data_IF_643105017159
#
_entry.id   IF_643105017159
#
_cell.length_a   1.000
_cell.length_b   1.000
_cell.length_c   1.000
_cell.angle_alpha   90.00
_cell.angle_beta   90.00
_cell.angle_gamma   90.00
#
_symmetry.space_group_name_H-M   'P 1'
#
loop_
_entity.id
_entity.type
_entity.pdbx_description
1 polymer ?
#
# COMPACT_ATOMS: atom_id res chain seq x y z
N UNK A 1 59.60 -23.51 12.14
CA UNK A 1 58.40 -23.67 12.76
C UNK A 1 57.55 -24.51 12.49
N UNK A 2 56.84 -24.72 13.39
CA UNK A 2 55.14 -25.25 12.79
C UNK A 2 54.21 -24.24 14.11
N UNK A 3 52.70 -24.19 13.06
CA UNK A 3 51.85 -23.52 13.70
C UNK A 3 50.62 -23.76 13.30
N UNK A 4 49.89 -24.07 13.54
CA UNK A 4 48.64 -24.94 13.79
C UNK A 4 47.20 -24.14 13.35
N UNK A 5 46.93 -23.95 12.55
CA UNK A 5 45.61 -22.99 11.95
C UNK A 5 44.47 -23.69 11.89
N UNK A 6 43.93 -24.10 13.18
CA UNK A 6 42.69 -25.36 13.04
C UNK A 6 41.30 -23.76 13.31
N UNK A 7 40.77 -23.85 11.98
CA UNK A 7 39.07 -23.34 11.97
C UNK A 7 38.23 -23.66 12.60
N UNK A 8 38.01 -23.58 14.08
CA UNK A 8 36.62 -24.75 14.42
C UNK A 8 35.27 -23.99 14.02
N UNK A 9 34.76 -25.30 12.91
CA UNK A 9 33.00 -25.60 12.92
C UNK A 9 32.27 -25.61 13.78
N UNK A 10 31.05 -24.95 14.50
CA UNK A 10 30.02 -25.60 15.55
C UNK A 10 28.95 -26.31 14.67
N UNK A 11 29.04 -27.46 15.67
CA UNK A 11 27.62 -28.25 15.15
C UNK A 11 26.94 -28.10 16.26
N UNK A 12 25.75 -27.48 15.85
CA UNK A 12 24.35 -27.56 16.98
C UNK A 12 24.20 -29.14 17.19
N UNK A 13 24.04 -29.54 18.55
CA UNK A 13 23.33 -30.83 19.07
C UNK A 13 21.82 -30.74 19.45
N UNK A 14 21.80 -31.96 18.85
CA UNK A 14 20.45 -32.52 18.87
C UNK A 14 19.83 -33.51 20.19
N UNK A 15 18.99 -33.09 21.41
CA UNK A 15 18.58 -34.09 22.27
C UNK A 15 17.37 -32.95 22.96
N UNK A 16 16.46 -33.86 22.63
CA UNK A 16 15.43 -34.98 23.09
C UNK A 16 14.83 -35.52 24.03
N UNK A 17 13.97 -35.48 24.76
CA UNK A 17 13.70 -35.45 25.92
C UNK A 17 12.08 -35.99 25.87
N UNK A 18 11.31 -37.00 26.77
CA UNK A 18 10.25 -37.51 26.74
C UNK A 18 10.26 -38.68 27.84
N UNK A 19 8.90 -39.27 28.38
CA UNK A 19 7.65 -38.56 28.47
C UNK A 19 7.73 -37.91 29.78
N UNK A 20 6.53 -38.05 30.34
CA UNK A 20 5.05 -38.88 31.10
C UNK A 20 4.45 -37.93 31.94
N UNK A 21 3.61 -38.55 33.15
CA UNK A 21 2.13 -39.42 32.50
C UNK A 21 1.43 -39.19 33.83
N UNK A 22 0.08 -39.60 33.71
CA UNK A 22 -1.00 -39.41 34.73
C UNK A 22 -1.89 -38.28 34.90
N UNK A 23 -3.31 -38.29 35.18
CA UNK A 23 -4.10 -39.09 34.74
C UNK A 23 -5.50 -39.07 35.99
N UNK A 24 -6.28 -39.34 34.79
CA UNK A 24 -7.99 -39.01 35.74
C UNK A 24 -9.06 -39.91 34.83
N UNK A 25 -9.65 -41.06 35.67
CA UNK A 25 -10.57 -42.13 35.02
C UNK A 25 -12.24 -42.25 35.69
N UNK A 26 -13.56 -42.24 34.64
CA UNK A 26 -14.87 -42.54 35.16
C UNK A 26 -15.13 -42.88 33.85
N UNK A 27 -16.03 -44.29 34.05
CA UNK A 27 -17.18 -44.59 33.04
C UNK A 27 -18.44 -44.68 34.10
N UNK A 28 -19.52 -45.05 33.13
CA UNK A 28 -20.10 -45.88 32.51
C UNK A 28 -21.44 -44.96 31.42
N UNK A 29 -22.32 -45.53 31.08
CA UNK A 29 -22.81 -47.31 30.65
C UNK A 29 -24.05 -46.47 29.54
N UNK A 30 -23.68 -47.95 28.98
CA UNK A 30 -25.16 -48.07 27.53
C UNK A 30 -26.47 -49.17 27.93
N UNK A 31 -27.41 -48.25 27.30
CA UNK A 31 -28.88 -48.99 27.66
C UNK A 31 -29.99 -48.61 26.75
N UNK A 32 -31.03 -49.19 26.24
CA UNK A 32 -32.39 -48.76 25.73
C UNK A 32 -32.70 -48.05 24.95
N UNK A 33 -34.02 -47.94 23.99
CA UNK A 33 -34.75 -47.54 23.26
C UNK A 33 -36.03 -47.65 23.69
N UNK A 34 -37.38 -47.89 22.84
CA UNK A 34 -37.33 -47.03 21.58
C UNK A 34 -38.61 -45.92 21.32
N UNK A 35 -38.73 -45.57 20.43
CA UNK A 35 -40.14 -44.93 19.84
C UNK A 35 -41.06 -44.07 20.53
N UNK A 36 -41.51 -42.96 19.72
CA UNK A 36 -42.49 -42.98 18.64
C UNK A 36 -42.93 -41.70 17.63
N UNK A 37 -44.04 -42.03 16.75
CA UNK A 37 -44.34 -41.03 15.45
C UNK A 37 -43.67 -39.12 15.62
N UNK A 38 -43.73 -38.53 14.83
CA UNK A 38 -43.73 -37.14 14.91
C UNK A 38 -43.53 -36.32 13.59
N UNK A 39 -43.86 -37.13 12.38
CA UNK A 39 -43.70 -36.77 10.75
C UNK A 39 -43.75 -35.56 10.70
N UNK A 40 -42.69 -35.16 9.85
CA UNK A 40 -42.55 -33.75 9.31
C UNK A 40 -40.99 -33.79 8.21
N UNK A 41 -41.47 -33.74 6.79
CA UNK A 41 -40.35 -33.16 6.06
C UNK A 41 -40.37 -31.67 6.19
N UNK A 42 -38.67 -31.19 6.17
CA UNK A 42 -37.95 -31.05 4.73
C UNK A 42 -36.83 -31.60 4.53
N UNK A 43 -36.50 -31.79 3.44
CA UNK A 43 -35.39 -32.54 2.36
C UNK A 43 -33.94 -31.85 2.98
N UNK A 44 -32.81 -32.49 3.43
CA UNK A 44 -31.87 -32.00 3.95
C UNK A 44 -31.02 -32.06 2.83
N UNK A 45 -30.50 -30.77 2.61
CA UNK A 45 -29.00 -30.30 1.61
C UNK A 45 -28.35 -31.45 1.61
N UNK A 46 -27.74 -32.20 0.61
CA UNK A 46 -26.64 -32.85 0.96
C UNK A 46 -25.10 -32.28 1.27
N UNK A 47 -24.77 -32.19 2.49
CA UNK A 47 -23.38 -32.11 3.03
C UNK A 47 -22.56 -31.71 2.12
N UNK A 48 -21.92 -31.68 0.71
CA UNK A 48 -21.16 -31.73 -0.59
C UNK A 48 -19.97 -30.78 0.49
N UNK A 49 -18.61 -31.18 0.49
CA UNK A 49 -18.02 -30.60 1.37
C UNK A 49 -17.34 -29.45 0.04
N UNK A 50 -17.71 -28.29 -0.02
CA UNK A 50 -17.29 -27.26 -0.93
C UNK A 50 -15.96 -26.69 -0.55
N UNK A 51 -14.87 -26.52 -1.09
CA UNK A 51 -13.91 -26.12 -1.27
C UNK A 51 -14.23 -24.56 -1.34
N UNK A 52 -13.80 -23.76 -0.19
CA UNK A 52 -13.91 -22.26 0.14
C UNK A 52 -12.73 -21.58 -0.73
N UNK A 53 -13.08 -22.12 -2.39
CA UNK A 53 -12.25 -21.13 -3.06
C UNK A 53 -12.76 -19.46 -3.17
N UNK A 54 -11.69 -18.46 -2.94
CA UNK A 54 -12.13 -16.91 -2.54
C UNK A 54 -12.48 -16.60 -3.64
N UNK A 55 -13.75 -16.49 -3.91
CA UNK A 55 -14.76 -15.42 -5.45
C UNK A 55 -13.61 -14.20 -5.46
N UNK A 56 -13.45 -14.49 -6.34
CA UNK A 56 -13.02 -13.00 -6.91
C UNK A 56 -14.44 -12.02 -6.94
N UNK A 57 -13.97 -10.74 -6.40
CA UNK A 57 -14.89 -10.15 -6.09
C UNK A 57 -14.80 -9.05 -7.21
N UNK A 58 -16.16 -8.65 -7.45
CA UNK A 58 -16.77 -7.94 -8.55
C UNK A 58 -15.42 -7.01 -9.46
N UNK A 59 -15.54 -6.97 -10.99
CA UNK A 59 -15.17 -6.59 -11.69
C UNK A 59 -15.35 -5.06 -11.64
N UNK A 60 -14.24 -4.36 -11.29
CA UNK A 60 -14.51 -2.86 -10.82
C UNK A 60 -13.44 -1.92 -10.59
N UNK A 61 -13.52 -1.24 -12.55
CA UNK A 61 -12.52 -0.90 -12.86
C UNK A 61 -11.80 -1.59 -14.19
N UNK A 62 -12.66 -1.40 -15.14
CA UNK A 62 -12.19 -0.95 -16.84
C UNK A 62 -11.25 0.45 -16.47
N UNK A 63 -10.39 0.21 -16.42
CA UNK A 63 -9.29 1.35 -16.08
C UNK A 63 -8.18 0.32 -16.81
N UNK A 64 -7.02 0.80 -17.15
CA UNK A 64 -5.78 0.31 -17.85
C UNK A 64 -4.50 -0.01 -16.58
N UNK A 65 -5.19 -1.42 -16.03
CA UNK A 65 -4.13 -1.76 -14.74
C UNK A 65 -3.09 -2.72 -15.48
N UNK A 66 -2.06 -2.26 -15.24
CA UNK A 66 -0.63 -2.86 -15.27
C UNK A 66 -0.24 -3.76 -13.99
N UNK A 67 0.14 -4.90 -14.35
CA UNK A 67 0.70 -5.54 -13.15
C UNK A 67 1.91 -5.99 -13.00
N UNK A 68 3.19 -5.99 -12.69
CA UNK A 68 4.36 -6.41 -13.50
C UNK A 68 4.88 -7.46 -12.04
N UNK A 69 4.49 -8.57 -11.92
CA UNK A 69 4.61 -9.95 -11.20
C UNK A 69 6.39 -9.81 -10.87
N UNK A 70 6.61 -10.95 -9.86
CA UNK A 70 7.89 -11.60 -9.33
C UNK A 70 8.60 -12.20 -10.30
N UNK A 71 10.28 -11.86 -10.86
CA UNK A 71 11.18 -12.11 -11.58
C UNK A 71 10.86 -11.63 -13.02
N UNK A 72 9.35 -10.67 -12.98
CA UNK A 72 10.03 -10.20 -14.53
C UNK A 72 10.53 -8.75 -14.38
N UNK A 73 11.18 -8.49 -15.52
CA UNK A 73 11.77 -7.52 -16.20
C UNK A 73 11.18 -6.99 -16.88
N UNK A 74 10.20 -5.45 -16.95
CA UNK A 74 9.75 -4.85 -18.14
C UNK A 74 10.79 -3.61 -17.97
N UNK A 75 10.71 -3.34 -19.47
CA UNK A 75 11.86 -2.48 -20.06
C UNK A 75 11.21 -1.84 -20.99
N UNK A 76 11.05 -0.31 -21.14
CA UNK A 76 9.89 0.15 -22.42
C UNK A 76 10.03 1.94 -21.71
N UNK A 77 8.54 2.20 -22.08
CA UNK A 77 8.01 3.38 -21.75
C UNK A 77 6.16 3.29 -21.61
N UNK A 78 5.45 3.21 -20.62
CA UNK A 78 4.08 3.26 -19.86
C UNK A 78 3.71 4.23 -19.99
N UNK A 79 2.65 4.73 -20.94
CA UNK A 79 1.93 5.98 -20.81
C UNK A 79 0.29 5.93 -20.92
N UNK A 80 -0.05 6.53 -19.93
CA UNK A 80 -1.56 6.63 -20.10
C UNK A 80 -2.27 5.34 -19.37
N UNK A 81 -1.76 4.94 -17.80
CA UNK A 81 -2.28 3.25 -17.28
C UNK A 81 -2.95 4.33 -15.77
N UNK A 82 -3.75 3.50 -15.67
CA UNK A 82 -4.67 3.87 -14.51
C UNK A 82 -4.32 3.51 -13.39
N UNK A 83 -3.85 2.41 -13.27
CA UNK A 83 -3.32 1.76 -11.59
C UNK A 83 -1.96 0.43 -12.29
N UNK A 84 -0.71 1.27 -11.82
CA UNK A 84 0.69 0.19 -12.18
C UNK A 84 0.50 -0.55 -10.23
N UNK A 85 0.82 -1.96 -10.77
CA UNK A 85 1.56 -2.40 -9.37
C UNK A 85 2.52 -3.65 -9.86
N UNK A 86 3.89 -3.11 -9.10
CA UNK A 86 4.91 -3.67 -9.55
C UNK A 86 5.63 -4.32 -8.00
N UNK A 87 5.46 -5.76 -8.45
CA UNK A 87 6.08 -6.70 -7.48
C UNK A 87 7.90 -7.43 -8.56
N UNK A 88 8.08 -6.83 -9.78
CA UNK A 88 8.98 -7.35 -10.15
C UNK A 88 10.44 -6.00 -10.60
N UNK A 89 11.01 -6.28 -11.26
CA UNK A 89 12.10 -5.00 -11.90
C UNK A 89 11.57 -3.97 -12.84
N UNK A 90 11.38 -2.75 -12.97
CA UNK A 90 11.03 -2.16 -14.07
C UNK A 90 12.18 -1.11 -14.68
N UNK A 91 12.28 -0.97 -15.52
CA UNK A 91 13.71 -0.12 -16.00
C UNK A 91 12.73 0.66 -17.23
N UNK A 92 11.94 1.58 -17.02
CA UNK A 92 11.21 2.57 -18.08
C UNK A 92 10.75 3.59 -17.54
N UNK A 93 10.13 4.45 -18.67
CA UNK A 93 9.47 5.62 -18.14
C UNK A 93 8.41 5.75 -18.22
N UNK A 94 7.54 6.21 -16.90
CA UNK A 94 5.68 6.23 -16.46
C UNK A 94 5.95 7.70 -16.94
N UNK A 95 4.54 7.70 -18.06
CA UNK A 95 4.25 8.95 -18.36
C UNK A 95 2.84 8.96 -18.27
N UNK A 96 2.39 10.16 -17.79
CA UNK A 96 0.62 10.10 -17.57
C UNK A 96 -0.03 8.69 -16.72
N UNK A 97 0.17 8.73 -15.61
CA UNK A 97 -0.31 7.61 -14.50
C UNK A 97 -1.12 7.96 -13.09
N UNK A 98 -2.55 7.83 -13.27
CA UNK A 98 -3.23 7.93 -11.75
C UNK A 98 -2.47 7.84 -10.90
N UNK A 99 -2.52 6.64 -10.32
CA UNK A 99 -1.92 5.57 -9.42
C UNK A 99 -1.00 4.50 -9.34
N UNK A 100 0.51 4.57 -8.88
CA UNK A 100 0.93 3.43 -8.83
C UNK A 100 1.30 3.23 -7.46
N UNK A 101 1.80 1.68 -7.18
CA UNK A 101 1.60 0.69 -6.48
C UNK A 101 3.34 0.30 -6.26
N UNK A 102 4.15 0.29 -5.92
CA UNK A 102 5.35 -0.53 -5.63
C UNK A 102 6.04 -1.40 -4.70
N UNK A 103 5.53 -2.55 -4.53
CA UNK A 103 5.19 -3.70 -3.20
C UNK A 103 6.69 -3.66 -2.83
N UNK A 104 6.81 -4.37 -1.87
CA UNK A 104 7.77 -5.01 -1.03
C UNK A 104 8.53 -5.97 -2.28
N UNK A 105 9.70 -6.01 -2.18
CA UNK A 105 10.61 -6.38 -3.57
C UNK A 105 10.59 -6.04 -5.09
N UNK A 106 9.56 -4.88 -5.34
CA UNK A 106 9.50 -4.05 -6.07
C UNK A 106 10.88 -3.14 -6.39
N UNK A 107 11.20 -3.21 -7.86
CA UNK A 107 12.46 -2.69 -8.06
C UNK A 107 12.58 -1.48 -9.11
N UNK A 108 11.80 -0.51 -9.15
CA UNK A 108 11.97 0.89 -10.13
C UNK A 108 12.92 1.60 -10.62
N UNK A 109 13.10 1.75 -11.65
CA UNK A 109 14.27 2.63 -12.38
C UNK A 109 14.02 3.56 -13.69
N UNK A 110 14.33 4.38 -13.51
CA UNK A 110 13.71 5.79 -14.10
C UNK A 110 12.74 6.91 -14.08
N UNK A 111 12.10 6.82 -15.20
CA UNK A 111 11.29 8.40 -14.79
C UNK A 111 9.94 8.16 -14.46
N UNK A 112 9.06 8.72 -13.41
CA UNK A 112 8.01 8.14 -13.49
C UNK A 112 6.94 9.52 -12.97
N UNK A 113 5.95 9.86 -14.06
CA UNK A 113 5.23 11.25 -13.81
C UNK A 113 3.74 10.68 -13.68
N UNK A 114 3.53 10.41 -12.25
CA UNK A 114 1.95 10.38 -11.88
C UNK A 114 0.82 11.48 -10.71
N UNK A 115 0.11 11.11 -10.87
CA UNK A 115 -0.76 12.14 -9.63
C UNK A 115 -0.53 11.60 -8.05
N UNK A 116 -0.65 10.30 -8.03
CA UNK A 116 -0.94 9.87 -6.70
C UNK A 116 0.21 8.42 -6.59
N UNK A 117 1.34 8.33 -5.71
CA UNK A 117 2.38 7.08 -5.50
C UNK A 117 2.08 6.17 -4.41
N UNK A 118 2.58 5.03 -4.04
CA UNK A 118 2.92 4.62 -3.29
C UNK A 118 3.67 3.46 -3.14
N UNK A 119 4.88 3.39 -2.45
CA UNK A 119 6.59 3.34 -2.51
C UNK A 119 6.12 2.53 -1.23
N UNK A 120 6.80 1.09 -1.83
CA UNK A 120 7.24 -0.14 -0.69
C UNK A 120 8.03 -1.05 -1.35
N UNK A 121 8.76 -1.04 -2.52
CA UNK A 121 9.86 -1.33 -2.87
C UNK A 121 11.30 -0.53 -2.88
N UNK A 122 12.08 -0.90 -3.70
CA UNK A 122 12.96 -0.03 -3.93
C UNK A 122 12.76 1.54 -5.68
N UNK A 123 12.98 2.92 -5.58
CA UNK A 123 12.71 3.79 -6.28
C UNK A 123 14.11 4.14 -6.65
N UNK A 124 14.72 4.11 -7.86
CA UNK A 124 15.62 4.97 -8.25
C UNK A 124 15.71 5.69 -9.52
N UNK A 125 15.82 6.96 -9.34
CA UNK A 125 15.34 7.94 -10.91
C UNK A 125 14.87 9.10 -10.68
N UNK A 126 14.24 9.61 -11.44
CA UNK A 126 13.57 11.00 -11.43
C UNK A 126 11.98 10.63 -11.20
N UNK A 127 11.12 11.20 -10.03
CA UNK A 127 9.89 11.00 -10.10
C UNK A 127 9.04 12.48 -9.82
N UNK A 128 8.11 12.77 -10.31
CA UNK A 128 6.95 13.64 -10.18
C UNK A 128 5.63 13.49 -9.51
N UNK A 129 5.49 13.53 -8.14
CA UNK A 129 4.05 13.20 -8.07
C UNK A 129 3.64 14.70 -7.52
N UNK A 130 2.20 14.72 -8.71
CA UNK A 130 1.52 15.82 -8.74
C UNK A 130 1.02 16.32 -7.45
N UNK A 131 0.17 14.93 -6.85
CA UNK A 131 -1.24 15.45 -5.85
C UNK A 131 0.27 14.87 -3.98
N UNK A 132 0.05 13.19 -4.33
CA UNK A 132 0.48 13.12 -3.17
C UNK A 132 1.49 11.56 -3.04
N UNK A 133 2.56 11.62 -2.16
CA UNK A 133 3.51 10.35 -2.85
C UNK A 133 3.25 9.94 -1.17
N UNK A 134 3.53 8.80 -1.06
CA UNK A 134 3.61 7.61 0.33
C UNK A 134 4.49 7.11 0.48
N UNK A 135 4.97 6.89 1.52
CA UNK A 135 6.67 6.04 1.56
C UNK A 135 6.36 5.18 2.65
N UNK A 136 6.18 3.41 2.45
CA UNK A 136 6.10 2.77 2.56
C UNK A 136 6.87 2.59 4.12
N UNK A 137 6.74 1.28 5.15
CA UNK A 137 7.43 0.63 5.79
C UNK A 137 8.78 0.48 5.26
N UNK A 138 9.05 0.10 4.17
CA UNK A 138 10.28 -0.80 3.38
C UNK A 138 10.76 -0.06 2.18
N UNK A 139 9.96 1.03 2.20
CA UNK A 139 10.11 2.28 0.84
C UNK A 139 11.64 2.65 0.78
N UNK A 140 12.53 2.46 -0.29
CA UNK A 140 13.73 3.09 -0.59
C UNK A 140 13.69 3.99 -1.60
N UNK A 141 13.91 4.88 -1.68
CA UNK A 141 13.41 6.21 -2.82
C UNK A 141 14.50 6.94 -2.87
N UNK A 142 15.68 7.07 -3.74
CA UNK A 142 16.55 7.52 -4.37
C UNK A 142 16.69 8.08 -5.86
N UNK A 143 16.93 9.45 -5.77
CA UNK A 143 17.53 10.34 -6.95
C UNK A 143 16.95 11.50 -6.87
N UNK A 144 15.88 11.98 -7.56
CA UNK A 144 15.40 13.27 -7.76
C UNK A 144 13.59 13.04 -7.39
N UNK A 145 13.33 13.93 -6.93
CA UNK A 145 11.97 13.78 -6.32
C UNK A 145 11.18 15.06 -6.25
N UNK A 146 9.90 15.63 -7.29
CA UNK A 146 9.39 16.45 -7.18
C UNK A 146 7.74 16.10 -6.45
N UNK A 147 7.37 16.27 -5.30
CA UNK A 147 6.03 16.54 -4.89
C UNK A 147 5.33 17.74 -4.65
N UNK A 148 4.03 17.50 -4.83
CA UNK A 148 3.22 18.32 -3.76
C UNK A 148 2.92 18.01 -2.62
N UNK A 149 2.46 16.99 -1.83
CA UNK A 149 2.39 16.55 -0.85
C UNK A 149 3.02 15.18 -0.43
N UNK A 150 3.98 15.14 0.91
CA UNK A 150 4.76 13.97 1.37
C UNK A 150 4.14 13.16 2.54
N UNK A 151 4.23 11.47 2.81
CA UNK A 151 3.71 10.97 3.84
C UNK A 151 4.91 9.71 3.64
N UNK A 152 5.35 9.83 4.93
CA UNK A 152 6.22 8.72 5.15
C UNK A 152 6.26 7.87 6.51
N UNK A 153 5.79 6.68 6.46
CA UNK A 153 5.86 5.76 7.45
C UNK A 153 6.80 5.26 7.85
N UNK A 154 6.81 5.16 9.05
CA UNK A 154 8.18 4.46 10.00
C UNK A 154 9.17 3.10 9.24
N UNK A 155 10.12 3.68 9.39
CA UNK A 155 11.07 2.48 8.16
C UNK A 155 11.47 3.14 6.91
N UNK A 156 10.59 3.72 6.34
CA UNK A 156 11.13 4.56 5.38
C UNK A 156 11.91 5.35 4.77
N UNK A 157 12.68 5.34 3.53
CA UNK A 157 14.01 5.72 3.59
C UNK A 157 14.10 6.45 2.40
N UNK A 158 14.81 7.56 2.36
CA UNK A 158 14.81 8.44 0.99
C UNK A 158 16.04 8.90 1.07
N UNK A 159 16.58 9.29 0.06
CA UNK A 159 18.16 10.23 -0.39
C UNK A 159 18.03 10.08 -1.62
N UNK A 160 18.23 11.57 -1.91
CA UNK A 160 18.77 12.63 -3.25
C UNK A 160 17.99 14.05 -3.27
N UNK A 161 18.19 14.31 -4.38
CA UNK A 161 17.34 15.63 -4.16
C UNK A 161 15.92 15.76 -4.51
N UNK A 162 15.57 16.78 -2.86
CA UNK A 162 13.97 16.65 -2.65
C UNK A 162 13.34 17.71 -2.90
N UNK A 163 12.08 18.12 -3.75
CA UNK A 163 11.54 19.60 -4.04
C UNK A 163 10.28 19.35 -4.24
N UNK A 164 9.98 20.44 -3.75
CA UNK A 164 7.99 21.09 -3.50
C UNK A 164 7.75 21.07 -5.18
N UNK A 165 6.64 20.66 -5.49
CA UNK A 165 6.17 20.99 -6.68
C UNK A 165 5.02 21.74 -6.21
N UNK A 166 5.43 23.23 -6.93
CA UNK A 166 4.78 24.15 -6.26
C UNK A 166 2.82 24.06 -7.08
N UNK A 167 1.78 23.74 -6.38
CA UNK A 167 0.70 23.22 -6.82
C UNK A 167 -0.31 24.32 -6.02
N UNK A 168 0.44 24.88 -5.19
CA UNK A 168 -0.25 26.49 -4.49
C UNK A 168 -1.14 27.17 -4.88
N UNK A 169 -0.56 27.32 -6.66
CA UNK A 169 -1.27 27.99 -7.56
C UNK A 169 -2.81 27.92 -7.66
N UNK A 170 -3.23 26.28 -7.51
CA UNK A 170 -4.78 26.15 -7.60
C UNK A 170 -5.60 26.58 -6.41
N UNK A 171 -4.75 26.22 -5.27
CA UNK A 171 -5.81 26.36 -4.02
C UNK A 171 -5.56 27.89 -3.31
N UNK A 172 -5.14 29.05 -4.00
CA UNK A 172 -5.22 30.19 -2.92
C UNK A 172 -6.54 31.00 -3.92
N UNK A 173 -6.54 30.78 -4.40
CA UNK A 173 -8.36 31.75 -5.30
C UNK A 173 -9.48 31.50 -4.61
N UNK A 174 -10.02 30.31 -4.04
CA UNK A 174 -10.75 30.39 -2.64
C UNK A 174 -10.91 31.25 -1.42
N UNK A 175 -9.64 31.49 -0.98
CA UNK A 175 -9.20 32.50 -0.02
C UNK A 175 -9.61 33.96 -0.14
N UNK A 176 -10.36 34.50 -1.11
CA UNK A 176 -9.97 35.89 -1.44
C UNK A 176 -11.21 36.77 -1.51
N UNK A 177 -12.41 36.14 -1.06
CA UNK A 177 -13.39 36.90 -0.65
C UNK A 177 -14.04 36.77 0.38
N UNK A 178 -13.22 37.98 1.35
CA UNK A 178 -13.62 38.24 2.55
C UNK A 178 -13.72 39.86 2.27
N UNK A 179 -15.50 40.18 2.61
CA UNK A 179 -15.98 41.63 2.25
C UNK A 179 -15.40 42.81 3.27
N UNK A 180 -14.18 43.16 2.98
CA UNK A 180 -14.04 44.68 3.03
C UNK A 180 -14.91 45.82 2.43
N UNK A 181 -16.04 46.08 2.91
CA UNK A 181 -17.29 47.07 2.13
C UNK A 181 -16.57 48.71 2.24
N UNK A 182 -15.93 49.47 1.09
CA UNK A 182 -15.11 50.37 1.31
C UNK A 182 -16.32 51.36 2.02
N UNK A 183 -16.47 51.41 3.07
CA UNK A 183 -17.28 52.93 3.50
C UNK A 183 -17.30 54.29 2.87
N UNK A 184 -18.58 54.66 2.31
CA UNK A 184 -18.25 56.12 1.51
C UNK A 184 -17.58 56.80 2.40
N UNK A 185 -16.79 57.85 1.77
CA UNK A 185 -16.08 58.97 2.13
C UNK A 185 -17.55 60.18 2.28
N UNK A 186 -17.98 60.74 3.45
CA UNK A 186 -18.64 61.74 3.70
C UNK A 186 -18.82 63.19 3.55
N UNK A 187 -19.82 63.36 3.25
CA UNK A 187 -20.18 64.61 1.81
C UNK A 187 -19.61 65.93 2.62
N UNK A 188 -18.63 66.46 2.16
CA UNK A 188 -18.11 67.64 3.00
C UNK A 188 -19.21 68.70 2.78
N UNK A 189 -18.69 69.08 4.04
CA UNK A 189 -19.71 70.20 4.76
C UNK A 189 -20.27 71.68 4.33
N UNK A 190 -20.95 72.48 3.35
CA UNK A 190 -20.82 73.73 2.74
C UNK A 190 -20.48 74.67 3.69
N UNK A 191 -19.37 75.40 3.13
CA UNK A 191 -19.15 76.43 3.88
C UNK A 191 -19.85 77.94 3.61
N UNK A 192 -20.70 78.27 4.79
CA UNK A 192 -21.28 79.47 4.58
C UNK A 192 -20.76 80.69 4.37
N UNK A 193 -21.20 81.56 3.15
CA UNK A 193 -20.57 82.61 2.99
C UNK A 193 -21.70 83.88 3.39
N UNK A 194 -20.83 84.65 4.17
CA UNK A 194 -21.50 86.21 4.62
C UNK A 194 -21.87 86.69 3.28
#
# INVERSE_FOLDING_TARGET
MADDGARKEPPLKFKGNTPVAHGARVPPTPGTAPADVGRGAPEVPVIARRAAEPRPGPLQGEGKKLVVGRDIALNGEISACDRLIVEGEVNASLAECREIEIADGGVYKGAAEIETAEIAGLFEGEMIAHNRLIIRHTGVVRGKIRYGMIEIQPGGLISGDIAELDQGAHRLAVAGNRSTSPFPPAPPRPKAKP
#
